data_IF_136071759358
#
_entry.id   IF_136071759358
#
_cell.length_a   1.000
_cell.length_b   1.000
_cell.length_c   1.000
_cell.angle_alpha   90.00
_cell.angle_beta   90.00
_cell.angle_gamma   90.00
#
_symmetry.space_group_name_H-M   'P 1'
#
loop_
_entity.id
_entity.type
_entity.pdbx_description
1 polymer ?
#
# COMPACT_ATOMS: atom_id res chain seq x y z
N UNK A 1 13.75 11.01 -2.95
CA UNK A 1 13.58 9.55 -2.90
C UNK A 1 13.53 9.60 -1.31
N UNK A 2 12.37 9.38 -0.81
CA UNK A 2 11.54 8.76 0.10
C UNK A 2 11.19 7.34 0.54
N UNK A 3 11.98 6.77 1.14
CA UNK A 3 11.36 5.11 1.30
C UNK A 3 12.07 4.26 0.77
N UNK A 4 13.09 4.70 -0.08
CA UNK A 4 14.08 3.72 -0.98
C UNK A 4 13.15 4.08 -2.30
N UNK A 5 12.13 4.82 -2.33
CA UNK A 5 11.24 4.86 -3.32
C UNK A 5 11.14 6.34 -4.52
N UNK A 6 11.37 5.88 -5.50
CA UNK A 6 10.75 7.64 -6.11
C UNK A 6 9.32 7.95 -6.11
N UNK A 7 9.53 9.24 -6.02
CA UNK A 7 7.98 9.79 -5.79
C UNK A 7 6.77 9.50 -6.54
N UNK A 8 7.29 9.07 -7.76
CA UNK A 8 6.68 8.73 -8.78
C UNK A 8 5.69 7.35 -8.35
N UNK A 9 6.67 6.42 -7.61
CA UNK A 9 6.57 4.86 -7.37
C UNK A 9 5.41 5.07 -6.34
N UNK A 10 5.82 5.90 -5.20
CA UNK A 10 4.73 6.18 -4.33
C UNK A 10 3.46 6.64 -4.40
N UNK A 11 3.58 7.89 -5.69
CA UNK A 11 2.00 8.11 -6.27
C UNK A 11 1.59 7.21 -6.52
N UNK A 12 2.01 6.10 -7.77
CA UNK A 12 1.27 4.95 -8.14
C UNK A 12 0.72 4.02 -6.86
N UNK A 13 1.97 3.53 -6.22
CA UNK A 13 1.33 2.39 -4.98
C UNK A 13 0.11 3.70 -4.27
N UNK A 14 0.39 4.63 -4.14
CA UNK A 14 -0.92 5.08 -3.56
C UNK A 14 -2.06 5.70 -4.01
N UNK A 15 -2.46 5.97 -5.68
CA UNK A 15 -3.19 5.65 -6.29
C UNK A 15 -4.62 4.21 -5.77
N UNK A 16 -3.71 3.30 -6.25
CA UNK A 16 -4.88 1.64 -5.61
C UNK A 16 -5.58 2.05 -4.50
N UNK A 17 -4.97 2.28 -3.47
CA UNK A 17 -5.97 2.46 -2.05
C UNK A 17 -6.70 3.48 -2.04
N UNK A 18 -6.18 4.70 -2.65
CA UNK A 18 -6.74 5.84 -3.12
C UNK A 18 -8.07 6.10 -3.33
N UNK A 19 -7.97 5.14 -4.28
CA UNK A 19 -9.67 4.95 -4.85
C UNK A 19 -10.39 4.11 -4.29
N UNK A 20 -10.43 3.96 -2.64
CA UNK A 20 -11.28 3.40 -1.90
C UNK A 20 -11.72 4.40 -0.75
N UNK A 21 -12.66 4.97 -1.00
CA UNK A 21 -13.07 5.44 0.57
C UNK A 21 -13.27 4.22 1.57
N UNK A 22 -13.34 3.48 1.78
CA UNK A 22 -13.67 2.49 2.50
C UNK A 22 -11.83 1.84 3.49
N UNK A 23 -11.31 2.66 2.85
CA UNK A 23 -9.23 2.48 3.12
C UNK A 23 -9.01 4.27 3.49
N UNK A 24 -8.93 4.38 5.43
CA UNK A 24 -8.86 5.09 5.87
C UNK A 24 -7.23 5.54 5.45
N UNK A 25 -6.11 4.72 5.07
CA UNK A 25 -5.00 4.56 5.80
C UNK A 25 -4.20 3.10 4.89
N UNK A 26 -3.25 3.87 3.99
CA UNK A 26 -1.91 2.26 3.51
C UNK A 26 -0.70 2.72 4.39
N UNK A 27 -0.16 1.42 5.24
CA UNK A 27 1.06 1.64 6.13
C UNK A 27 2.04 0.63 5.67
N UNK A 28 2.91 1.22 4.80
CA UNK A 28 4.17 -0.14 4.06
C UNK A 28 4.51 -0.35 5.86
N UNK A 29 4.53 -1.82 5.41
CA UNK A 29 5.12 -2.82 6.71
C UNK A 29 7.09 -3.55 6.04
N UNK A 30 6.67 -4.95 7.20
CA UNK A 30 7.68 -5.32 5.80
C UNK A 30 9.64 -5.12 6.43
N UNK A 31 10.39 -6.27 6.00
CA UNK A 31 11.83 -5.45 5.61
C UNK A 31 11.76 -4.23 4.65
N UNK A 32 11.49 -3.74 3.40
CA UNK A 32 11.35 -2.84 2.86
C UNK A 32 11.54 -1.42 3.65
N UNK A 33 10.73 -1.53 5.13
CA UNK A 33 10.54 -0.62 6.33
C UNK A 33 11.49 -0.57 7.10
N UNK A 34 12.15 -1.35 7.80
CA UNK A 34 13.52 -1.67 8.29
C UNK A 34 14.93 -1.34 7.07
N UNK A 35 14.38 -0.76 6.09
CA UNK A 35 15.90 -0.58 5.23
C UNK A 35 16.62 -1.51 4.46
N UNK A 36 15.91 -3.23 4.83
CA UNK A 36 17.35 -3.79 4.18
C UNK A 36 16.19 -4.64 2.79
N UNK A 37 15.08 -4.18 1.82
CA UNK A 37 14.76 -3.89 0.59
C UNK A 37 15.88 -3.89 -0.30
N UNK A 38 15.85 -5.20 -1.33
CA UNK A 38 16.13 -5.04 -2.28
C UNK A 38 15.54 -5.13 -3.51
N UNK A 39 16.30 -4.48 -4.70
CA UNK A 39 15.89 -4.40 -5.78
C UNK A 39 14.54 -5.80 -6.24
N UNK A 40 13.53 -5.59 -6.48
CA UNK A 40 12.29 -6.95 -6.24
C UNK A 40 12.18 -7.55 -5.11
N UNK A 41 12.24 -7.01 -4.05
CA UNK A 41 11.60 -7.51 -2.75
C UNK A 41 9.96 -6.85 -2.51
N UNK A 42 9.05 -8.01 -2.25
CA UNK A 42 7.88 -7.57 -2.29
C UNK A 42 7.57 -6.31 -1.10
N UNK A 43 6.63 -5.90 -1.48
CA UNK A 43 5.73 -4.82 -0.57
C UNK A 43 5.13 -4.96 0.14
N UNK A 44 4.72 -5.10 1.65
CA UNK A 44 3.96 -5.18 2.53
C UNK A 44 3.72 -4.34 2.87
N UNK A 45 1.73 -4.08 2.41
CA UNK A 45 0.75 -3.16 2.82
C UNK A 45 0.27 -3.21 3.56
N UNK A 46 -0.62 -2.91 4.84
CA UNK A 46 -1.80 -2.72 5.95
C UNK A 46 -2.60 -1.52 5.44
N UNK A 47 -3.55 -2.21 5.26
CA UNK A 47 -4.86 -1.52 4.81
C UNK A 47 -5.58 -1.15 6.11
N UNK A 48 -5.83 0.05 6.89
CA UNK A 48 -6.52 0.83 7.99
C UNK A 48 -8.19 1.12 7.87
N UNK A 49 -8.98 0.30 7.43
CA UNK A 49 -10.67 0.56 7.08
C UNK A 49 -10.67 1.72 7.84
N UNK A 50 -11.72 2.97 7.01
CA UNK A 50 -12.43 3.67 7.60
C UNK A 50 -13.93 3.64 8.36
N UNK A 51 -14.23 3.28 7.13
CA UNK A 51 -15.95 3.12 7.04
C UNK A 51 -16.20 1.32 6.35
N UNK A 52 -16.38 0.82 7.40
CA UNK A 52 -17.26 -1.08 7.20
C UNK A 52 -16.09 -1.37 6.08
N UNK A 53 -14.59 -1.56 6.36
CA UNK A 53 -14.15 -2.14 5.16
C UNK A 53 -14.66 -3.82 5.24
N UNK A 54 -15.24 -4.46 4.29
CA UNK A 54 -15.47 -5.42 4.07
C UNK A 54 -14.30 -6.39 3.50
N UNK A 55 -14.70 -7.90 3.46
CA UNK A 55 -13.57 -8.78 2.63
C UNK A 55 -13.26 -8.31 0.77
N UNK A 56 -14.65 -8.17 0.61
CA UNK A 56 -14.67 -7.63 -1.22
C UNK A 56 -13.59 -6.56 -1.65
N UNK A 57 -13.48 -5.62 -0.40
CA UNK A 57 -12.96 -4.39 -0.91
C UNK A 57 -11.00 -4.32 -0.98
N UNK A 58 -11.27 -5.77 0.02
CA UNK A 58 -9.67 -6.58 -0.04
C UNK A 58 -9.42 -6.81 -1.17
N UNK A 59 -10.13 -8.16 -1.67
CA UNK A 59 -10.16 -8.61 -3.04
C UNK A 59 -9.89 -7.59 -4.70
N UNK A 60 -10.59 -6.80 -4.53
CA UNK A 60 -10.54 -5.59 -5.16
C UNK A 60 -9.41 -4.90 -5.50
N UNK A 61 -8.72 -4.48 -4.61
CA UNK A 61 -7.74 -3.45 -4.20
C UNK A 61 -6.39 -4.75 -5.04
N UNK A 62 -6.59 -5.89 -4.25
CA UNK A 62 -5.46 -7.15 -4.68
C UNK A 62 -5.68 -7.47 -6.58
N UNK A 63 -6.75 -7.05 -6.80
CA UNK A 63 -6.75 -7.54 -8.59
C UNK A 63 -6.30 -6.40 -9.26
N UNK A 64 -6.12 -4.93 -8.83
CA UNK A 64 -5.68 -3.45 -9.49
C UNK A 64 -4.39 -3.74 -9.00
#
# INVERSE_FOLDING_TARGET
MKYRLKDSIIAQINGVPGCYRQVAKAIRYGSGSKGNDKTGSDMDLRLEGGHDPDLRVLYHIMDD
#
